data_IF_793249467920
#
_entry.id   IF_793249467920
#
_cell.length_a   1.000
_cell.length_b   1.000
_cell.length_c   1.000
_cell.angle_alpha   90.00
_cell.angle_beta   90.00
_cell.angle_gamma   90.00
#
_symmetry.space_group_name_H-M   'P 1'
#
loop_
_entity.id
_entity.type
_entity.pdbx_description
1 polymer ?
#
# COMPACT_ATOMS: atom_id res chain seq x y z
N UNK A 1 10.36 -2.07 8.42
CA UNK A 1 9.88 -2.05 6.90
C UNK A 1 9.21 -0.61 7.32
N UNK A 2 9.82 0.45 7.08
CA UNK A 2 9.34 2.22 7.01
C UNK A 2 9.21 1.93 5.27
N UNK A 3 8.12 1.48 5.17
CA UNK A 3 7.38 1.65 3.86
C UNK A 3 6.63 3.47 3.78
N UNK A 4 7.58 3.95 3.06
CA UNK A 4 7.06 5.82 2.81
C UNK A 4 5.37 5.32 2.66
N UNK A 5 4.90 6.92 3.38
CA UNK A 5 3.14 6.85 3.26
C UNK A 5 2.51 6.61 1.94
N UNK A 6 3.37 7.17 1.09
CA UNK A 6 3.25 7.17 -0.64
C UNK A 6 2.83 5.36 -0.98
N UNK A 7 3.39 4.67 -0.74
CA UNK A 7 3.74 3.58 -0.83
C UNK A 7 2.69 3.00 0.02
N UNK A 8 2.71 3.03 1.21
CA UNK A 8 1.23 2.27 2.09
C UNK A 8 0.07 2.93 1.22
N UNK A 9 -0.08 4.16 1.30
CA UNK A 9 -1.34 4.64 -0.05
C UNK A 9 -1.64 4.08 -1.26
N UNK A 10 -0.64 3.18 -1.83
CA UNK A 10 -0.25 2.71 -3.22
C UNK A 10 -1.30 1.13 -2.64
N UNK A 11 -0.35 0.32 -1.69
CA UNK A 11 -0.26 -0.52 -1.10
C UNK A 11 -2.67 -0.90 -0.81
N UNK A 12 -2.96 0.39 -0.27
CA UNK A 12 -4.27 -0.04 0.03
C UNK A 12 -4.93 0.75 -0.87
N UNK A 13 -4.76 1.00 -2.01
CA UNK A 13 -5.48 0.96 -3.06
C UNK A 13 -5.62 -0.27 -3.83
N UNK A 14 -4.15 -0.93 -3.83
CA UNK A 14 -3.86 -2.35 -4.45
C UNK A 14 -5.01 -3.36 -4.01
N UNK A 15 -4.98 -3.22 -2.35
CA UNK A 15 -5.80 -3.82 -1.87
C UNK A 15 -7.18 -3.79 -1.91
N UNK A 16 -8.02 -2.71 -1.77
CA UNK A 16 -9.43 -2.50 -2.55
C UNK A 16 -9.49 -2.88 -3.85
N UNK A 17 -8.84 -2.87 -4.93
CA UNK A 17 -9.27 -3.54 -5.89
C UNK A 17 -9.27 -4.62 -5.80
N UNK A 18 -8.37 -5.47 -5.38
CA UNK A 18 -7.98 -6.69 -5.42
C UNK A 18 -9.42 -7.24 -4.47
N UNK A 19 -10.04 -6.73 -3.47
CA UNK A 19 -11.10 -7.69 -2.60
C UNK A 19 -12.40 -6.70 -3.68
N UNK A 20 -12.63 -6.04 -4.12
CA UNK A 20 -13.63 -5.43 -5.16
C UNK A 20 -13.88 -6.39 -6.12
N UNK A 21 -12.42 -6.87 -6.87
CA UNK A 21 -12.33 -7.71 -8.14
C UNK A 21 -12.68 -9.75 -7.50
N UNK A 22 -12.48 -10.29 -6.42
CA UNK A 22 -13.21 -11.10 -5.54
C UNK A 22 -14.36 -11.23 -5.07
N UNK A 23 -15.08 -10.21 -4.95
CA UNK A 23 -16.19 -9.62 -4.68
C UNK A 23 -17.25 -9.88 -6.09
N UNK A 24 -16.54 -9.41 -6.60
CA UNK A 24 -17.10 -9.58 -8.39
C UNK A 24 -17.29 -10.85 -8.54
N UNK A 25 -16.28 -11.76 -8.17
CA UNK A 25 -15.83 -13.11 -8.85
C UNK A 25 -16.73 -14.37 -8.19
N UNK A 26 -17.02 -13.55 -6.44
CA UNK A 26 -17.82 -14.36 -5.80
C UNK A 26 -19.39 -14.61 -6.00
N UNK A 27 -19.38 -13.43 -6.23
CA UNK A 27 -21.07 -12.93 -6.86
C UNK A 27 -21.57 -13.26 -8.10
N UNK A 28 -20.50 -13.42 -9.21
CA UNK A 28 -21.27 -14.08 -10.55
C UNK A 28 -20.98 -15.60 -10.32
N UNK A 29 -20.70 -16.56 -8.84
CA UNK A 29 -21.05 -17.55 -8.79
C UNK A 29 -22.16 -17.72 -8.16
N UNK A 30 -23.32 -18.51 -9.38
CA UNK A 30 -24.98 -18.61 -8.24
C UNK A 30 -24.93 -19.73 -7.51
N UNK A 31 -25.21 -19.66 -6.01
CA UNK A 31 -25.03 -20.94 -5.22
C UNK A 31 -26.29 -21.64 -5.18
N UNK A 32 -25.88 -22.91 -5.38
CA UNK A 32 -27.15 -24.05 -5.60
C UNK A 32 -28.11 -24.12 -3.90
N UNK A 33 -27.56 -24.00 -3.01
CA UNK A 33 -28.36 -24.06 -1.99
C UNK A 33 -28.05 -22.82 -1.06
N UNK A 34 -29.71 -22.81 -0.37
CA UNK A 34 -29.78 -21.76 -0.20
C UNK A 34 -28.74 -21.52 1.51
N UNK A 35 -28.01 -22.82 1.83
CA UNK A 35 -26.85 -22.68 2.93
C UNK A 35 -26.00 -21.56 2.61
N UNK A 36 -25.49 -22.15 0.81
CA UNK A 36 -24.27 -21.71 0.27
C UNK A 36 -24.54 -20.24 0.21
N UNK A 37 -25.25 -20.23 -0.27
CA UNK A 37 -25.99 -18.09 -0.08
C UNK A 37 -25.25 -17.44 1.04
N UNK A 38 -25.99 -18.44 2.27
CA UNK A 38 -25.73 -17.37 3.58
C UNK A 38 -24.68 -17.42 3.22
N UNK A 39 -23.65 -18.31 3.44
CA UNK A 39 -22.35 -18.47 3.11
C UNK A 39 -21.55 -17.22 2.85
N UNK A 40 -21.88 -17.30 1.23
CA UNK A 40 -21.69 -16.16 0.34
C UNK A 40 -21.76 -14.80 0.73
N UNK A 41 -23.15 -14.68 1.39
CA UNK A 41 -23.36 -13.17 1.81
C UNK A 41 -22.53 -12.89 3.19
N UNK A 42 -22.16 -14.07 4.08
CA UNK A 42 -21.34 -13.97 5.28
C UNK A 42 -19.40 -13.01 4.39
N UNK A 43 -19.25 -14.24 3.52
CA UNK A 43 -17.86 -13.89 2.98
C UNK A 43 -18.01 -12.42 2.10
N UNK A 44 -18.65 -12.31 1.63
CA UNK A 44 -19.07 -10.64 0.27
C UNK A 44 -19.30 -9.70 1.89
N UNK A 45 -20.06 -9.67 2.46
CA UNK A 45 -20.12 -8.69 3.84
C UNK A 45 -18.28 -8.80 4.19
N UNK A 46 -17.88 -9.61 4.85
CA UNK A 46 -16.89 -9.69 5.70
C UNK A 46 -15.47 -8.42 4.63
N UNK A 47 -15.55 -8.63 3.21
CA UNK A 47 -14.67 -8.37 2.30
C UNK A 47 -14.84 -6.90 2.12
N UNK A 48 -16.17 -6.67 1.98
CA UNK A 48 -16.73 -5.33 2.12
C UNK A 48 -16.43 -4.38 3.40
N UNK A 49 -16.48 -4.74 4.69
CA UNK A 49 -16.23 -4.34 6.12
C UNK A 49 -14.60 -4.20 5.40
N UNK A 50 -13.83 -4.96 4.87
CA UNK A 50 -12.50 -4.76 4.95
C UNK A 50 -12.11 -3.74 3.97
N UNK A 51 -12.92 -3.28 2.74
CA UNK A 51 -12.65 -2.41 2.20
C UNK A 51 -12.95 -0.86 3.04
N UNK A 52 -14.41 -1.02 3.51
CA UNK A 52 -14.90 0.48 3.84
C UNK A 52 -13.47 0.58 5.09
N UNK A 53 -12.77 -0.01 5.95
CA UNK A 53 -12.02 0.13 6.90
C UNK A 53 -11.12 0.60 6.17
N UNK A 54 -10.30 0.44 4.80
CA UNK A 54 -8.94 0.35 4.00
C UNK A 54 -9.51 1.86 3.09
N UNK A 55 -10.26 2.29 3.37
CA UNK A 55 -10.83 3.47 2.25
C UNK A 55 -11.57 4.38 3.47
N UNK A 56 -11.56 4.06 4.48
CA UNK A 56 -11.14 5.15 6.06
C UNK A 56 -9.93 5.76 6.22
N UNK A 57 -9.50 4.66 6.64
CA UNK A 57 -7.77 4.47 6.63
C UNK A 57 -7.11 5.61 5.19
N UNK A 58 -7.46 5.43 3.88
CA UNK A 58 -6.81 6.24 3.49
C UNK A 58 -7.79 7.81 2.83
N UNK A 59 -8.81 7.91 3.34
CA UNK A 59 -9.37 9.23 3.63
C UNK A 59 -8.53 9.51 4.69
N UNK A 60 -8.26 9.39 5.89
CA UNK A 60 -7.13 9.63 6.85
C UNK A 60 -5.70 10.34 6.37
N UNK A 61 -5.37 9.72 5.96
CA UNK A 61 -4.36 9.73 5.16
C UNK A 61 -4.13 10.94 4.20
N UNK A 62 -5.36 10.97 3.14
CA UNK A 62 -5.46 12.32 2.44
C UNK A 62 -6.11 13.42 2.95
N UNK A 63 -6.15 13.10 4.09
CA UNK A 63 -6.40 15.23 5.23
C UNK A 63 -5.30 15.52 5.75
N UNK A 64 -4.31 14.53 5.58
CA UNK A 64 -3.20 15.08 6.35
C UNK A 64 -2.95 16.16 7.20
N UNK A 65 -3.55 15.55 8.32
CA UNK A 65 -3.22 16.40 9.57
C UNK A 65 -2.48 17.05 10.13
N UNK A 66 -0.99 15.64 9.90
CA UNK A 66 0.26 15.85 10.39
C UNK A 66 1.24 16.54 9.16
N UNK A 67 0.83 17.16 8.31
CA UNK A 67 1.72 17.47 7.12
C UNK A 67 2.65 16.63 6.71
N UNK A 68 2.49 14.92 7.33
CA UNK A 68 3.91 14.28 7.02
C UNK A 68 3.49 14.18 5.34
N UNK A 69 2.66 14.05 4.13
CA UNK A 69 2.97 13.73 3.21
C UNK A 69 3.38 14.83 2.75
N UNK A 70 3.40 16.16 2.79
CA UNK A 70 4.22 17.32 2.18
C UNK A 70 5.90 17.22 2.51
N UNK A 71 6.30 16.53 3.89
CA UNK A 71 7.31 16.50 4.55
C UNK A 71 7.96 15.18 3.43
N UNK A 72 7.49 14.57 3.59
CA UNK A 72 7.60 13.33 2.66
C UNK A 72 8.29 13.44 1.32
N UNK A 73 7.23 14.25 0.42
CA UNK A 73 7.45 14.89 -0.80
C UNK A 73 8.46 15.93 -1.14
N UNK A 74 8.80 17.04 0.13
CA UNK A 74 9.85 17.89 -0.18
C UNK A 74 10.96 16.93 0.27
N UNK A 75 11.18 15.77 0.93
CA UNK A 75 12.28 15.07 1.23
C UNK A 75 12.16 14.04 -0.07
N UNK A 76 11.84 13.96 -0.62
CA UNK A 76 11.59 12.99 -2.20
C UNK A 76 11.66 13.48 -3.27
N UNK A 77 11.26 14.94 -3.03
CA UNK A 77 12.06 16.29 -3.90
C UNK A 77 12.98 16.76 -3.45
N UNK A 78 14.42 16.36 -3.15
CA UNK A 78 15.64 16.57 -2.48
C UNK A 78 15.47 17.50 -2.24
N UNK A 79 14.57 18.32 -1.33
CA UNK A 79 14.38 19.87 -0.98
C UNK A 79 14.84 19.48 0.67
N UNK A 80 15.96 19.71 0.85
CA UNK A 80 17.12 20.22 2.31
C UNK A 80 16.94 21.67 2.44
N UNK A 81 16.89 21.69 3.57
CA UNK A 81 17.14 23.35 3.91
C UNK A 81 18.45 23.95 3.25
N UNK A 82 19.21 23.45 2.67
CA UNK A 82 20.25 24.31 2.02
C UNK A 82 20.70 23.60 0.64
N UNK A 83 19.45 23.01 -0.13
CA UNK A 83 19.12 23.14 -1.49
C UNK A 83 18.39 22.08 -2.43
N UNK A 84 18.33 21.50 -3.58
CA UNK A 84 17.99 20.84 -4.61
C UNK A 84 18.59 20.02 -5.01
N UNK A 85 19.03 18.81 -3.88
CA UNK A 85 19.60 18.06 -3.97
C UNK A 85 19.23 16.32 -4.64
N UNK A 86 18.34 16.33 -5.45
CA UNK A 86 17.80 15.30 -5.66
C UNK A 86 18.28 13.74 -6.14
N UNK A 87 19.46 14.07 -6.63
CA UNK A 87 20.68 12.81 -6.98
C UNK A 87 21.23 12.24 -6.12
N UNK A 88 21.79 13.30 -5.20
CA UNK A 88 22.58 12.54 -4.24
C UNK A 88 22.16 11.71 -3.51
N UNK A 89 20.44 11.38 -2.56
CA UNK A 89 19.53 10.78 -1.96
C UNK A 89 19.38 9.71 -2.81
N UNK A 90 19.06 10.01 -3.94
CA UNK A 90 19.13 8.53 -4.78
C UNK A 90 20.33 7.86 -5.18
N UNK A 91 21.79 8.02 -5.02
CA UNK A 91 22.80 7.50 -5.45
C UNK A 91 22.84 6.91 -3.65
N UNK A 92 22.53 7.59 -2.50
CA UNK A 92 23.15 6.75 -1.16
C UNK A 92 21.74 5.56 -1.10
N UNK A 93 20.35 5.43 -1.76
CA UNK A 93 19.40 4.63 -1.33
C UNK A 93 19.89 3.30 -2.37
N UNK A 94 20.93 3.59 -3.92
CA UNK A 94 20.79 2.86 -4.64
C UNK A 94 22.28 1.72 -4.04
N UNK A 95 23.32 2.58 -3.52
CA UNK A 95 24.29 1.84 -2.78
C UNK A 95 23.46 0.76 -1.49
N UNK A 96 22.49 1.32 -0.74
CA UNK A 96 22.07 0.41 -0.17
C UNK A 96 21.19 -0.88 -0.46
N UNK A 97 20.64 -0.63 -1.46
CA UNK A 97 20.22 -1.76 -2.53
C UNK A 97 21.27 -2.80 -3.18
N UNK A 98 22.54 -2.04 -3.80
CA UNK A 98 23.18 -2.82 -4.25
C UNK A 98 24.29 -3.76 -3.04
N UNK A 99 24.31 -2.89 -1.96
CA UNK A 99 25.23 -3.56 -0.77
C UNK A 99 24.74 -5.08 -0.39
N UNK A 100 23.93 -5.10 0.09
CA UNK A 100 22.42 -6.76 0.09
C UNK A 100 23.46 -7.91 -0.60
N UNK A 101 23.57 -7.71 -1.94
CA UNK A 101 24.08 -9.14 -2.97
C UNK A 101 25.64 -9.56 -2.87
N UNK A 102 26.42 -8.48 -2.09
CA UNK A 102 27.55 -8.73 -2.33
C UNK A 102 27.88 -8.78 -0.70
N UNK A 103 27.15 -8.96 0.43
CA UNK A 103 27.40 -9.58 1.64
C UNK A 103 27.22 -11.02 1.78
N UNK A 104 25.91 -11.55 0.58
CA UNK A 104 25.76 -12.64 0.89
C UNK A 104 26.62 -13.72 -0.28
N UNK A 105 27.89 -13.03 -1.05
CA UNK A 105 28.09 -13.99 -1.66
C UNK A 105 29.47 -14.13 -1.00
N UNK A 106 30.24 -13.15 -0.55
CA UNK A 106 31.29 -12.96 0.41
C UNK A 106 31.46 -14.23 1.83
N UNK A 107 29.85 -14.64 2.41
CA UNK A 107 30.00 -15.75 2.99
C UNK A 107 29.41 -16.84 3.02
N UNK A 108 29.97 -17.25 1.73
CA UNK A 108 29.45 -18.40 0.93
C UNK A 108 30.31 -19.24 0.92
#
# INVERSE_FOLDING_TARGET
MSSTLLEVTRAAHEEVERLERLVVKDLQNEPATAKDRLFQSHRVRNMIDTIISTTERLVEIYEDKDNARRDEIAALGGQTATGTNVFSAFYDRLKEVLFLPLFICLFS
#
